data_IF_257139913009
#
_entry.id   IF_257139913009
#
_cell.length_a   1.000
_cell.length_b   1.000
_cell.length_c   1.000
_cell.angle_alpha   90.00
_cell.angle_beta   90.00
_cell.angle_gamma   90.00
#
_symmetry.space_group_name_H-M   'P 1'
#
loop_
_entity.id
_entity.type
_entity.pdbx_description
1 polymer ?
#
# COMPACT_ATOMS: atom_id res chain seq x y z
N UNK A 1 17.83 42.83 -0.57
CA UNK A 1 17.39 42.03 0.31
C UNK A 1 17.40 40.76 0.16
N UNK A 2 18.04 39.82 1.48
CA UNK A 2 19.30 40.03 2.38
C UNK A 2 20.07 38.70 2.18
N UNK A 3 20.68 38.50 2.67
CA UNK A 3 21.89 36.84 2.58
C UNK A 3 22.03 36.70 4.15
N UNK A 4 22.04 35.16 3.86
CA UNK A 4 23.01 34.44 5.07
C UNK A 4 23.33 32.93 3.94
N UNK A 5 24.71 33.52 3.31
CA UNK A 5 25.82 33.00 4.23
C UNK A 5 25.85 31.48 4.78
N UNK A 6 26.56 31.04 3.60
CA UNK A 6 27.47 29.57 4.50
C UNK A 6 28.95 29.48 3.43
N UNK A 7 29.66 30.27 4.75
CA UNK A 7 31.38 30.76 4.47
C UNK A 7 32.05 29.36 3.36
N UNK A 8 32.59 29.42 2.27
CA UNK A 8 34.00 28.82 2.36
C UNK A 8 34.89 28.84 3.24
N UNK A 9 35.59 27.61 3.45
CA UNK A 9 37.20 28.25 4.83
C UNK A 9 37.95 28.64 4.00
N UNK A 10 39.06 29.52 4.59
CA UNK A 10 40.05 30.01 4.32
C UNK A 10 41.09 28.78 5.47
N UNK A 11 41.41 27.60 5.13
CA UNK A 11 42.74 27.47 6.14
C UNK A 11 44.26 28.44 5.96
N UNK A 12 44.44 28.94 7.23
CA UNK A 12 45.31 29.21 7.06
C UNK A 12 46.73 28.04 6.79
N UNK A 13 47.65 28.30 5.56
CA UNK A 13 48.73 27.92 5.84
C UNK A 13 49.71 28.29 6.66
N UNK A 14 50.25 27.06 7.87
CA UNK A 14 51.41 27.20 8.41
C UNK A 14 51.70 25.46 8.32
N UNK A 15 53.14 25.08 7.72
CA UNK A 15 53.89 24.31 8.57
C UNK A 15 54.33 23.04 7.45
N UNK A 16 54.43 23.31 6.61
CA UNK A 16 55.85 21.96 6.19
C UNK A 16 55.81 20.31 6.53
N UNK A 17 55.69 19.21 6.20
CA UNK A 17 56.61 18.00 6.08
C UNK A 17 56.03 16.79 6.42
N UNK A 18 55.56 16.11 6.20
CA UNK A 18 55.88 14.77 5.76
C UNK A 18 54.87 13.79 6.52
N UNK A 19 54.31 13.04 5.76
CA UNK A 19 54.47 11.12 5.33
C UNK A 19 53.21 10.53 4.94
N UNK A 20 53.32 9.37 3.82
CA UNK A 20 53.21 8.52 3.14
C UNK A 20 51.74 8.07 3.28
N UNK A 21 50.74 7.94 2.50
CA UNK A 21 49.38 7.94 1.83
C UNK A 21 49.37 6.42 2.21
N UNK A 22 48.23 5.90 3.19
CA UNK A 22 47.92 4.87 2.94
C UNK A 22 46.47 4.81 2.16
N UNK A 23 46.77 4.31 0.60
CA UNK A 23 45.53 3.51 -0.01
C UNK A 23 44.98 2.75 0.50
N UNK A 24 44.86 1.90 1.35
CA UNK A 24 45.04 1.04 2.08
C UNK A 24 43.97 0.58 3.27
N UNK A 25 43.10 1.51 3.75
CA UNK A 25 42.15 1.71 4.87
C UNK A 25 40.67 1.74 4.83
N UNK A 26 40.03 0.55 4.04
CA UNK A 26 38.41 0.39 4.44
C UNK A 26 37.67 1.16 3.27
N UNK A 27 37.73 0.98 1.88
CA UNK A 27 37.06 0.50 1.07
C UNK A 27 36.12 -0.74 1.45
N UNK A 28 35.51 -0.21 2.98
CA UNK A 28 34.29 -1.43 3.77
C UNK A 28 33.08 -0.39 3.99
N UNK A 29 33.11 0.83 3.77
CA UNK A 29 31.26 1.11 3.41
C UNK A 29 30.35 0.03 2.55
N UNK A 30 30.38 -1.06 3.52
CA UNK A 30 29.19 -2.07 2.88
C UNK A 30 28.05 -1.38 1.97
N UNK A 31 28.50 -1.01 0.96
CA UNK A 31 26.95 -0.68 -0.16
C UNK A 31 26.46 -2.25 0.29
N UNK A 32 25.20 -2.06 1.52
CA UNK A 32 24.23 -3.06 1.46
C UNK A 32 23.72 -2.59 0.35
N UNK A 33 24.01 -3.50 -0.66
CA UNK A 33 22.81 -4.09 -1.80
C UNK A 33 21.01 -4.24 -1.08
N UNK A 34 20.63 -2.94 -0.78
CA UNK A 34 18.90 -2.73 -0.66
C UNK A 34 19.14 -3.45 -1.94
N UNK A 35 18.55 -4.60 -1.69
CA UNK A 35 17.35 -5.51 -2.97
C UNK A 35 16.35 -5.08 -2.48
N UNK A 36 16.10 -3.29 -3.47
CA UNK A 36 15.10 -2.61 -3.46
C UNK A 36 13.91 -3.63 -4.53
N UNK A 37 12.99 -4.50 -3.98
CA UNK A 37 12.18 -5.43 -4.51
C UNK A 37 11.44 -3.90 -5.05
N UNK A 38 11.25 -4.07 -6.63
CA UNK A 38 10.09 -3.04 -7.12
C UNK A 38 8.96 -3.90 -6.86
N UNK A 39 8.19 -2.45 -6.23
CA UNK A 39 6.31 -2.56 -5.74
C UNK A 39 6.16 -2.71 -6.89
N UNK A 40 4.87 -3.49 -7.12
CA UNK A 40 4.03 -2.94 -8.48
C UNK A 40 2.80 -2.22 -7.82
N UNK A 41 2.16 -1.07 -8.65
CA UNK A 41 1.01 -0.54 -8.24
C UNK A 41 -0.21 -1.31 -7.72
N UNK A 42 -0.49 -2.39 -8.34
CA UNK A 42 -1.20 -3.00 -7.97
C UNK A 42 -1.36 -3.74 -6.33
N UNK A 43 0.05 -4.13 -6.41
CA UNK A 43 0.51 -4.38 -4.73
C UNK A 43 0.55 -3.53 -3.93
N UNK A 44 0.73 -2.40 -3.69
CA UNK A 44 0.76 -1.10 -3.03
C UNK A 44 -0.52 -0.92 -2.98
N UNK A 45 -1.30 -1.07 -4.51
CA UNK A 45 -3.14 -0.47 -4.20
C UNK A 45 -3.45 -1.90 -2.90
N UNK A 46 -3.35 -2.84 -3.87
CA UNK A 46 -3.71 -3.92 -2.29
C UNK A 46 -3.11 -3.71 -1.20
N UNK A 47 -1.94 -3.93 -1.02
CA UNK A 47 -1.93 -2.75 0.44
C UNK A 47 -2.48 -1.99 1.18
N UNK A 48 -3.06 -0.80 1.06
CA UNK A 48 -3.56 0.19 1.28
C UNK A 48 -5.37 -0.28 1.76
N UNK A 49 -5.87 -1.41 0.67
CA UNK A 49 -7.25 -1.81 1.04
C UNK A 49 -6.86 -2.95 2.49
N UNK A 50 -5.96 -3.30 2.37
CA UNK A 50 -5.24 -4.92 3.39
C UNK A 50 -5.50 -3.58 4.58
N UNK A 51 -4.77 -2.51 4.89
CA UNK A 51 -4.34 -1.96 6.13
C UNK A 51 -5.28 -0.97 6.44
N UNK A 52 -6.44 -0.71 5.99
CA UNK A 52 -7.68 -0.05 5.98
C UNK A 52 -8.57 -1.29 6.39
N UNK A 53 -8.43 -2.56 6.55
CA UNK A 53 -9.25 -3.79 6.97
C UNK A 53 -8.16 -3.93 8.21
N UNK A 54 -7.27 -3.72 8.29
CA UNK A 54 -6.60 -4.04 9.34
C UNK A 54 -6.91 -3.14 10.38
N UNK A 55 -7.10 -1.50 10.47
CA UNK A 55 -7.09 -0.15 10.85
C UNK A 55 -8.27 -0.92 11.52
N UNK A 56 -9.45 -1.44 10.88
CA UNK A 56 -11.08 -1.25 11.50
C UNK A 56 -11.02 -2.79 12.51
N UNK A 57 -10.03 -3.81 12.57
CA UNK A 57 -10.45 -4.80 13.41
C UNK A 57 -9.02 -4.51 14.54
N UNK A 58 -7.95 -3.37 14.69
CA UNK A 58 -7.17 -2.97 15.10
C UNK A 58 -6.80 -3.10 16.94
N UNK A 59 -8.40 -2.65 16.71
CA UNK A 59 -8.62 -3.17 18.54
C UNK A 59 -9.08 -4.79 19.41
N UNK A 60 -9.36 -5.39 18.04
CA UNK A 60 -9.79 -7.05 18.62
C UNK A 60 -8.82 -7.72 17.95
N UNK A 61 -8.28 -7.75 17.11
CA UNK A 61 -6.55 -8.18 16.45
C UNK A 61 -5.99 -7.61 16.01
N UNK A 62 -5.22 -7.14 16.88
CA UNK A 62 -3.37 -6.54 16.93
C UNK A 62 -2.85 -7.03 16.26
N UNK A 63 -2.93 -8.11 16.03
CA UNK A 63 -1.84 -8.63 15.65
C UNK A 63 -1.94 -8.71 13.69
N UNK A 64 -3.13 -7.65 13.28
CA UNK A 64 -3.14 -7.89 11.83
C UNK A 64 -2.68 -6.71 11.14
N UNK A 65 -1.94 -6.05 12.00
CA UNK A 65 -0.74 -5.05 11.02
C UNK A 65 -0.11 -3.65 12.51
N UNK A 66 0.85 -2.87 12.12
CA UNK A 66 0.95 -2.37 13.04
C UNK A 66 1.07 -0.92 12.21
N UNK A 67 0.98 0.08 13.21
CA UNK A 67 1.17 1.37 12.44
C UNK A 67 2.52 1.59 11.64
N UNK A 68 2.22 2.51 10.37
CA UNK A 68 3.70 2.92 9.52
C UNK A 68 4.18 3.79 10.60
N UNK A 69 5.56 3.45 10.80
CA UNK A 69 6.51 4.24 11.30
C UNK A 69 6.33 5.74 11.00
N UNK A 70 6.34 7.05 11.25
CA UNK A 70 6.65 8.22 10.57
C UNK A 70 7.96 8.17 10.10
N UNK A 71 8.42 7.53 9.06
CA UNK A 71 9.78 8.23 8.30
C UNK A 71 9.87 9.59 8.26
N UNK A 72 9.99 10.80 8.61
CA UNK A 72 10.25 11.84 8.44
C UNK A 72 11.00 12.20 7.08
N UNK A 73 11.84 11.51 6.95
CA UNK A 73 12.65 11.38 5.70
C UNK A 73 12.05 10.34 4.82
N UNK A 74 11.44 11.08 3.69
CA UNK A 74 10.49 10.52 2.56
C UNK A 74 11.74 9.34 1.79
N UNK A 75 12.98 9.44 1.88
CA UNK A 75 13.70 8.88 0.84
C UNK A 75 14.35 7.64 1.51
N UNK A 76 14.02 7.28 2.99
CA UNK A 76 13.38 6.03 3.42
C UNK A 76 12.06 5.55 3.34
N UNK A 77 11.45 6.05 2.86
CA UNK A 77 10.18 5.13 2.60
C UNK A 77 10.01 3.83 1.72
N UNK A 78 9.96 2.64 2.56
CA UNK A 78 9.76 1.58 1.28
C UNK A 78 8.39 0.93 0.72
N UNK A 79 8.04 2.07 1.32
CA UNK A 79 6.34 1.76 0.32
C UNK A 79 5.48 2.72 0.33
N UNK A 80 4.61 2.98 -0.82
CA UNK A 80 3.87 4.07 -1.42
C UNK A 80 3.22 4.66 0.40
N UNK A 81 2.56 3.06 0.77
CA UNK A 81 1.99 3.05 2.69
C UNK A 81 2.42 3.99 3.22
N UNK A 82 4.06 3.72 3.80
CA UNK A 82 4.73 4.56 4.23
C UNK A 82 4.59 6.30 3.94
N UNK A 83 4.95 6.43 2.82
CA UNK A 83 4.76 7.58 2.05
C UNK A 83 4.17 8.46 2.52
N UNK A 84 2.70 7.63 2.17
CA UNK A 84 1.58 8.88 1.91
C UNK A 84 1.00 8.48 3.52
N UNK A 85 1.12 7.69 4.28
CA UNK A 85 0.92 7.72 5.71
C UNK A 85 0.67 8.93 6.80
N UNK A 86 1.42 9.77 6.77
CA UNK A 86 1.68 10.18 7.50
C UNK A 86 2.05 10.36 9.03
N UNK A 87 1.57 8.74 9.24
CA UNK A 87 1.75 7.77 10.15
C UNK A 87 0.11 7.46 11.37
N UNK A 88 -0.66 7.72 9.96
CA UNK A 88 -2.00 7.25 10.34
C UNK A 88 -2.33 5.86 9.85
N UNK A 89 -1.52 5.47 8.92
CA UNK A 89 -1.97 4.57 7.94
C UNK A 89 -1.42 3.22 8.67
N UNK A 90 -1.94 1.62 8.64
CA UNK A 90 -1.47 0.44 9.09
C UNK A 90 -1.00 0.03 8.12
N UNK A 91 0.32 -0.44 7.70
CA UNK A 91 1.32 -1.51 7.65
C UNK A 91 0.58 -2.66 7.93
N UNK A 92 -0.06 -3.65 7.14
CA UNK A 92 -1.06 -4.83 7.40
C UNK A 92 0.14 -6.32 7.51
N UNK A 93 -0.12 -6.99 8.85
CA UNK A 93 0.91 -7.86 8.56
C UNK A 93 0.80 -9.09 7.47
N UNK A 94 2.30 -9.31 7.45
CA UNK A 94 2.85 -10.74 6.19
C UNK A 94 0.95 -11.74 6.26
N UNK A 95 0.78 -12.13 6.95
CA UNK A 95 -0.35 -13.16 7.62
C UNK A 95 -1.70 -12.65 6.82
N UNK A 96 -1.77 -11.51 6.93
CA UNK A 96 -3.23 -10.74 6.47
C UNK A 96 -2.97 -10.29 4.95
N UNK A 97 -1.55 -10.01 4.57
CA UNK A 97 -1.33 -10.13 2.97
C UNK A 97 -1.17 -11.38 1.98
N UNK A 98 -1.12 -12.19 3.03
CA UNK A 98 -1.19 -13.38 1.88
C UNK A 98 -2.23 -14.00 1.85
N UNK A 99 -3.24 -13.74 2.67
CA UNK A 99 -4.86 -14.37 2.71
C UNK A 99 -4.95 -12.78 1.52
N UNK A 100 -4.88 -11.71 1.84
CA UNK A 100 -5.20 -10.68 0.54
C UNK A 100 -4.92 -11.40 -0.51
N UNK A 101 -3.63 -11.65 -0.86
CA UNK A 101 -3.37 -12.19 -2.57
C UNK A 101 -3.62 -13.60 -2.91
N UNK A 102 -4.10 -14.05 -1.74
CA UNK A 102 -5.00 -15.04 -2.13
C UNK A 102 -6.48 -15.13 -2.79
N UNK A 103 -7.17 -14.10 -1.94
CA UNK A 103 -8.46 -13.75 -2.05
C UNK A 103 -8.29 -12.24 -3.43
N UNK A 104 -7.28 -11.71 -3.77
CA UNK A 104 -7.84 -10.66 -4.65
C UNK A 104 -7.58 -11.13 -5.91
N UNK A 105 -6.81 -12.91 -6.18
CA UNK A 105 -6.29 -13.87 -7.05
C UNK A 105 -7.94 -14.39 -7.47
N UNK A 106 -8.53 -15.01 -6.32
CA UNK A 106 -10.20 -15.63 -7.03
C UNK A 106 -10.73 -14.83 -7.12
N UNK A 107 -10.77 -13.11 -6.54
CA UNK A 107 -11.80 -12.31 -7.02
C UNK A 107 -11.86 -11.85 -8.42
N UNK A 108 -10.55 -11.41 -9.24
CA UNK A 108 -10.13 -11.06 -9.98
C UNK A 108 -10.84 -12.84 -11.58
N UNK A 109 -9.72 -13.56 -10.84
CA UNK A 109 -10.99 -14.76 -11.54
C UNK A 109 -12.26 -15.03 -11.70
N UNK A 110 -13.41 -14.47 -10.80
CA UNK A 110 -14.38 -14.42 -10.84
C UNK A 110 -15.37 -13.33 -11.20
N UNK A 111 -14.90 -12.48 -10.98
CA UNK A 111 -15.45 -10.72 -11.78
C UNK A 111 -14.70 -10.19 -13.35
N UNK A 112 -13.67 -10.80 -13.27
CA UNK A 112 -12.86 -10.00 -14.60
C UNK A 112 -13.50 -8.97 -14.72
N UNK A 113 -13.87 -8.36 -15.88
CA UNK A 113 -13.79 -6.81 -16.17
C UNK A 113 -15.13 -6.06 -15.87
N UNK A 114 -16.33 -6.93 -15.42
CA UNK A 114 -17.40 -6.33 -14.95
C UNK A 114 -17.50 -7.03 -13.07
N UNK A 115 -19.24 -7.18 -12.49
CA UNK A 115 -19.22 -7.94 -12.08
C UNK A 115 -19.86 -9.19 -12.63
N UNK A 116 -19.96 -10.14 -12.00
CA UNK A 116 -20.44 -11.93 -11.77
C UNK A 116 -22.14 -11.44 -10.94
N UNK A 117 -22.21 -11.63 -12.01
CA UNK A 117 -24.16 -11.52 -11.43
C UNK A 117 -25.07 -12.37 -10.90
N UNK A 118 -24.06 -13.67 -10.45
CA UNK A 118 -24.48 -15.16 -10.15
C UNK A 118 -24.56 -14.88 -8.50
N UNK A 119 -25.92 -15.42 -7.97
CA UNK A 119 -26.38 -15.41 -6.81
C UNK A 119 -25.00 -15.95 -5.82
N UNK A 120 -24.64 -15.47 -4.36
CA UNK A 120 -23.65 -15.71 -3.31
C UNK A 120 -22.40 -15.79 -4.34
N UNK A 121 -22.30 -15.23 -4.78
CA UNK A 121 -20.50 -14.72 -5.20
C UNK A 121 -19.99 -14.40 -4.08
N UNK A 122 -20.47 -13.71 -2.99
CA UNK A 122 -19.14 -13.26 -2.19
C UNK A 122 -19.06 -14.41 -0.91
N UNK A 123 -19.91 -15.30 -0.85
CA UNK A 123 -19.98 -16.32 -0.12
C UNK A 123 -19.03 -17.27 -0.60
N UNK A 124 -19.05 -17.68 -1.96
CA UNK A 124 -18.41 -18.70 -2.64
C UNK A 124 -16.65 -18.36 -2.61
N UNK A 125 -16.73 -17.01 -2.84
CA UNK A 125 -15.39 -16.52 -2.39
C UNK A 125 -14.87 -16.24 -1.39
N UNK A 126 -15.59 -16.06 -0.09
CA UNK A 126 -14.81 -16.72 1.20
C UNK A 126 -14.72 -17.51 1.45
N UNK A 127 -15.50 -18.59 1.02
CA UNK A 127 -15.04 -20.38 1.46
C UNK A 127 -14.22 -20.72 0.38
N UNK A 128 -14.11 -20.23 -0.60
CA UNK A 128 -12.05 -20.50 -1.55
C UNK A 128 -11.36 -19.74 -0.34
N UNK A 129 -11.77 -18.66 -0.60
CA UNK A 129 -10.11 -17.80 0.18
C UNK A 129 -10.14 -18.55 1.53
N UNK A 130 -10.85 -18.98 2.25
CA UNK A 130 -10.67 -19.58 3.89
C UNK A 130 -9.90 -20.92 3.33
N UNK A 131 -10.40 -21.78 2.34
CA UNK A 131 -9.82 -22.99 2.24
C UNK A 131 -8.75 -22.98 1.44
N UNK A 132 -8.53 -21.81 0.96
CA UNK A 132 -7.13 -21.65 -0.34
C UNK A 132 -5.87 -21.07 0.91
N UNK A 133 -6.24 -20.20 1.26
CA UNK A 133 -5.24 -19.86 2.51
C UNK A 133 -4.87 -20.46 3.64
N UNK A 134 -3.84 -21.46 3.66
CA UNK A 134 -2.76 -21.93 4.72
C UNK A 134 -2.82 -20.87 6.02
N UNK A 135 -3.16 -19.92 6.23
CA UNK A 135 -3.35 -18.52 7.32
C UNK A 135 -4.67 -18.95 7.94
N UNK A 136 -4.48 -18.69 9.11
CA UNK A 136 -5.80 -18.84 9.87
C UNK A 136 -5.98 -17.41 10.35
N UNK A 137 -7.47 -16.72 9.67
CA UNK A 137 -7.69 -15.47 9.71
C UNK A 137 -9.18 -15.62 10.67
N UNK A 138 -9.71 -14.91 11.21
CA UNK A 138 -11.19 -14.65 11.65
C UNK A 138 -12.31 -14.72 10.21
N UNK A 139 -13.52 -15.11 10.26
CA UNK A 139 -14.30 -15.16 8.76
C UNK A 139 -14.69 -13.93 9.06
N UNK A 140 -14.75 -12.57 9.66
CA UNK A 140 -15.28 -11.56 9.58
C UNK A 140 -14.25 -10.56 8.68
N UNK A 141 -12.83 -10.89 9.61
CA UNK A 141 -11.75 -9.81 8.60
C UNK A 141 -11.34 -10.22 7.20
N UNK A 142 -11.83 -11.81 7.00
CA UNK A 142 -12.00 -12.06 5.26
C UNK A 142 -13.01 -11.63 4.51
N UNK A 143 -14.44 -11.46 5.39
CA UNK A 143 -15.33 -10.92 5.04
C UNK A 143 -15.35 -9.57 4.55
N UNK A 144 -14.93 -9.28 5.74
CA UNK A 144 -14.59 -7.20 5.43
C UNK A 144 -13.72 -7.21 4.25
N UNK A 145 -12.57 -7.88 4.21
CA UNK A 145 -11.87 -7.51 2.79
C UNK A 145 -12.13 -8.07 1.50
N UNK A 146 -12.85 -9.03 1.69
CA UNK A 146 -14.04 -8.90 0.00
C UNK A 146 -15.03 -7.84 -0.05
N UNK A 147 -15.75 -7.14 1.03
CA UNK A 147 -16.49 -6.34 1.05
C UNK A 147 -15.95 -5.58 0.50
N UNK A 148 -14.95 -4.38 1.27
CA UNK A 148 -14.01 -3.48 1.00
C UNK A 148 -13.39 -3.59 -0.54
N UNK A 149 -12.97 -4.60 -0.58
CA UNK A 149 -12.54 -5.13 -2.41
C UNK A 149 -13.63 -4.74 -3.15
N UNK A 150 -14.52 -5.19 -2.96
CA UNK A 150 -16.04 -5.14 -4.03
C UNK A 150 -16.52 -3.48 -4.22
N UNK A 151 -16.28 -2.86 -2.68
CA UNK A 151 -17.09 -1.59 -3.01
C UNK A 151 -15.80 -0.24 -3.53
N UNK A 152 -14.75 -1.15 -3.71
CA UNK A 152 -13.46 -0.26 -4.10
C UNK A 152 -14.02 -0.49 -5.98
N UNK A 153 -13.98 -2.19 -6.28
CA UNK A 153 -14.57 -2.11 -7.66
C UNK A 153 -15.55 -1.40 -8.07
N UNK A 154 -16.78 -1.57 -6.92
CA UNK A 154 -17.74 -0.77 -7.80
C UNK A 154 -17.56 0.51 -8.06
N UNK A 155 -17.01 1.27 -7.30
CA UNK A 155 -16.83 3.01 -7.38
C UNK A 155 -15.91 3.02 -8.80
N UNK A 156 -14.80 1.95 -9.03
CA UNK A 156 -14.34 2.27 -10.29
C UNK A 156 -15.17 2.32 -11.34
N UNK A 157 -16.10 0.87 -11.64
CA UNK A 157 -17.05 0.52 -12.43
C UNK A 157 -17.97 1.97 -12.61
N UNK A 158 -18.41 2.37 -11.53
CA UNK A 158 -19.24 3.31 -11.76
C UNK A 158 -18.34 4.95 -12.02
N UNK A 159 -17.16 5.35 -11.81
CA UNK A 159 -16.50 6.12 -12.52
C UNK A 159 -16.16 6.06 -13.82
N UNK A 160 -16.11 4.79 -14.13
CA UNK A 160 -15.75 4.65 -15.96
C UNK A 160 -17.20 4.85 -16.59
N UNK A 161 -17.75 4.62 -15.87
CA UNK A 161 -19.59 4.59 -16.59
C UNK A 161 -20.22 6.33 -17.04
N UNK A 162 -19.44 6.92 -15.66
CA UNK A 162 -19.51 7.96 -15.64
C UNK A 162 -18.76 9.03 -16.60
N UNK A 163 -17.79 8.86 -16.85
CA UNK A 163 -16.76 9.33 -18.43
C UNK A 163 -16.89 8.80 -19.11
N UNK A 164 -17.30 7.65 -19.23
CA UNK A 164 -18.04 6.92 -20.87
C UNK A 164 -19.11 7.63 -21.12
N UNK A 165 -19.94 8.43 -20.18
CA UNK A 165 -21.42 8.95 -20.40
C UNK A 165 -21.35 10.21 -21.55
N UNK A 166 -22.05 9.55 -23.09
CA UNK A 166 -22.33 11.36 -23.73
C UNK A 166 -22.51 12.35 -22.92
N UNK A 167 -22.14 13.65 -22.70
CA UNK A 167 -22.30 14.71 -21.99
C UNK A 167 -23.09 14.95 -22.82
N UNK A 168 -25.04 14.54 -22.74
CA UNK A 168 -26.06 15.08 -22.76
C UNK A 168 -26.56 16.14 -21.72
N UNK A 169 -26.42 17.04 -22.13
CA UNK A 169 -26.93 18.79 -20.70
C UNK A 169 -28.28 18.16 -19.74
N UNK A 170 -28.02 17.04 -19.50
CA UNK A 170 -29.67 16.91 -18.85
C UNK A 170 -28.92 15.80 -17.75
N UNK A 171 -28.29 16.64 -16.60
CA UNK A 171 -28.06 15.56 -15.54
C UNK A 171 -29.46 14.58 -15.21
N UNK A 172 -29.41 13.27 -15.73
CA UNK A 172 -29.89 12.65 -15.13
C UNK A 172 -29.21 11.45 -13.61
N UNK A 173 -29.78 11.92 -13.01
CA UNK A 173 -30.08 11.34 -11.54
C UNK A 173 -29.29 9.65 -11.49
N UNK A 174 -28.15 9.35 -11.64
CA UNK A 174 -26.99 8.13 -11.51
C UNK A 174 -28.03 8.15 -10.49
N UNK A 175 -28.39 7.22 -10.12
CA UNK A 175 -29.19 6.44 -9.05
C UNK A 175 -28.18 5.57 -8.28
N UNK A 176 -27.39 6.48 -7.00
CA UNK A 176 -26.90 5.94 -5.81
C UNK A 176 -27.40 4.45 -5.83
N UNK A 177 -26.48 3.20 -6.28
CA UNK A 177 -27.08 2.15 -5.36
C UNK A 177 -26.32 1.98 -4.06
N UNK A 178 -26.64 2.97 -3.02
CA UNK A 178 -26.50 2.61 -1.69
C UNK A 178 -27.37 1.26 -1.55
N UNK A 179 -26.78 0.06 -1.91
CA UNK A 179 -27.30 -1.03 -0.83
C UNK A 179 -26.36 -1.80 -0.18
N UNK A 180 -26.97 -1.51 1.00
CA UNK A 180 -26.14 -2.07 1.92
C UNK A 180 -25.53 -2.75 2.11
N UNK A 181 -24.23 -3.02 2.06
CA UNK A 181 -23.09 -4.09 3.33
C UNK A 181 -23.33 -3.89 4.16
#
# INVERSE_FOLDING_TARGET
>A
MTIVHISMEKELFLGNKTFGTPWNMALKLKLKKTSTTIRTVKHEALEYIVGYVARRFEHKYPNLGKESSVSLDSSLSTSWTQHMSRGHLITPSDTLMRVAKVMNKYFEAMHGTSFNKNPKVMETLETQVIFKSNDVLPDEVVSCLIRTRTLVRFNHLNTNIVDNAPTVGNKTKIRTYILCI
#
